data_IF_952737383839
#
_entry.id   IF_952737383839
#
_cell.length_a   1.000
_cell.length_b   1.000
_cell.length_c   1.000
_cell.angle_alpha   90.00
_cell.angle_beta   90.00
_cell.angle_gamma   90.00
#
_symmetry.space_group_name_H-M   'P 1'
#
loop_
_entity.id
_entity.type
_entity.pdbx_description
1 polymer ?
#
# COMPACT_ATOMS: atom_id res chain seq x y z
N UNK A 1 -3.79 -15.82 4.87
CA UNK A 1 -2.35 -15.70 4.71
C UNK A 1 -1.65 -14.33 4.91
N UNK A 2 -0.23 -14.17 5.28
CA UNK A 2 0.48 -13.17 6.25
C UNK A 2 0.13 -11.82 5.61
N UNK A 3 0.53 -10.85 5.92
CA UNK A 3 0.53 -9.70 4.90
C UNK A 3 2.32 -9.62 4.33
N UNK A 4 3.79 -10.42 4.87
CA UNK A 4 4.74 -10.54 4.10
C UNK A 4 4.67 -11.41 2.62
N UNK A 5 3.33 -12.37 3.10
CA UNK A 5 2.88 -13.20 1.77
C UNK A 5 2.42 -12.82 0.85
N UNK A 6 1.23 -11.97 1.37
CA UNK A 6 0.13 -11.15 0.26
C UNK A 6 0.97 -10.37 -1.22
N UNK A 7 2.01 -9.51 -0.06
CA UNK A 7 2.67 -8.29 -0.85
C UNK A 7 3.99 -9.52 -1.44
N UNK A 8 4.10 -10.68 -1.78
CA UNK A 8 4.97 -11.51 -2.20
C UNK A 8 6.27 -11.94 -1.67
N UNK A 9 6.40 -11.78 -0.30
CA UNK A 9 7.46 -11.88 0.66
C UNK A 9 8.48 -11.26 1.19
N UNK A 10 9.58 -11.09 2.30
CA UNK A 10 9.92 -10.59 3.46
C UNK A 10 10.92 -9.61 2.30
N UNK A 11 11.68 -9.78 1.17
CA UNK A 11 12.13 -8.77 0.69
C UNK A 11 10.94 -7.85 -0.32
N UNK A 12 10.15 -7.94 -0.98
CA UNK A 12 9.19 -7.50 -1.28
C UNK A 12 8.35 -6.53 -0.18
N UNK A 13 8.16 -7.03 1.15
CA UNK A 13 7.63 -5.98 1.99
C UNK A 13 8.79 -5.02 2.40
N UNK A 14 10.02 -5.46 2.61
CA UNK A 14 10.89 -4.53 2.93
C UNK A 14 10.72 -3.46 1.73
N UNK A 15 11.00 -3.62 0.53
CA UNK A 15 10.49 -2.78 -0.74
C UNK A 15 9.78 -2.15 0.04
N UNK A 16 8.80 -2.15 -0.55
CA UNK A 16 7.18 -1.53 -0.06
C UNK A 16 7.16 -0.72 1.08
N UNK A 17 7.91 -1.29 2.11
CA UNK A 17 7.77 -0.08 3.12
C UNK A 17 8.54 0.73 3.36
N UNK A 18 9.65 0.70 2.61
CA UNK A 18 10.86 1.46 2.69
C UNK A 18 10.59 2.85 1.51
N UNK A 19 9.04 2.71 0.87
CA UNK A 19 8.65 3.59 0.28
C UNK A 19 9.60 4.11 -1.66
N UNK A 20 10.65 3.38 -1.63
CA UNK A 20 12.05 3.36 -2.38
C UNK A 20 11.19 3.20 -4.07
N UNK A 21 9.90 2.86 -4.09
CA UNK A 21 9.43 2.75 -5.73
C UNK A 21 8.28 3.31 -6.16
N UNK A 22 8.16 4.90 -5.19
CA UNK A 22 7.11 5.43 -5.27
C UNK A 22 7.61 7.21 -4.76
N UNK A 23 6.77 7.97 -5.63
CA UNK A 23 6.65 9.06 -5.45
C UNK A 23 5.89 9.78 -4.43
N UNK A 24 5.27 9.11 -4.15
CA UNK A 24 4.08 9.46 -2.98
C UNK A 24 4.53 9.97 -1.88
N UNK A 25 3.60 11.34 -1.82
CA UNK A 25 3.97 11.73 0.00
C UNK A 25 3.00 11.09 1.03
N UNK A 26 4.06 10.30 1.39
CA UNK A 26 3.53 9.42 2.61
C UNK A 26 2.12 8.72 2.57
N UNK A 27 2.76 7.95 1.53
CA UNK A 27 1.83 6.63 1.79
C UNK A 27 1.32 5.63 3.04
N UNK A 28 0.23 5.37 2.50
CA UNK A 28 0.14 4.34 4.32
C UNK A 28 -0.77 3.04 3.81
N UNK A 29 -0.35 2.66 2.54
CA UNK A 29 -1.15 1.72 2.31
C UNK A 29 -0.95 1.16 1.20
N UNK A 30 -0.80 -0.49 0.61
CA UNK A 30 -0.03 -0.58 -0.52
C UNK A 30 -1.29 -2.08 -1.40
N UNK A 31 -1.16 -2.06 -2.77
CA UNK A 31 -2.14 -2.38 -3.66
C UNK A 31 -1.53 -3.33 -4.34
N UNK A 32 -1.42 -4.88 -3.73
CA UNK A 32 -0.37 -6.06 -3.90
C UNK A 32 -1.25 -6.48 -5.31
N UNK A 33 -2.30 -6.80 -5.62
CA UNK A 33 -2.82 -6.81 -7.31
C UNK A 33 -2.30 -6.11 -7.92
N UNK A 34 -2.35 -4.68 -8.04
CA UNK A 34 -1.99 -3.42 -8.87
C UNK A 34 -0.83 -2.75 -8.81
N UNK A 35 -0.29 -3.24 -7.99
CA UNK A 35 1.36 -2.77 -7.53
C UNK A 35 1.14 -1.32 -7.26
N UNK A 36 0.31 -0.78 -6.64
CA UNK A 36 0.17 0.66 -5.95
C UNK A 36 0.01 1.10 -5.19
N UNK A 37 0.83 2.17 -4.75
CA UNK A 37 0.77 2.82 -3.48
C UNK A 37 -0.43 3.97 -3.23
N UNK A 38 -1.19 4.17 -2.16
CA UNK A 38 -2.07 4.35 -1.77
C UNK A 38 -2.14 4.96 -0.09
N UNK A 39 -3.36 5.77 -0.24
CA UNK A 39 -3.56 6.48 1.25
C UNK A 39 -5.06 6.16 1.34
N UNK A 40 -5.14 5.06 2.44
CA UNK A 40 -6.78 5.32 3.35
C UNK A 40 -6.81 6.04 4.58
N UNK A 41 -7.81 7.09 4.63
CA UNK A 41 -8.15 7.87 5.23
C UNK A 41 -9.03 6.94 6.44
N UNK A 42 -8.52 7.21 7.56
CA UNK A 42 -9.35 6.29 8.83
C UNK A 42 -10.14 6.96 9.39
N UNK A 43 -10.50 8.75 8.81
CA UNK A 43 -11.77 9.49 9.44
C UNK A 43 -12.57 9.02 8.17
N UNK A 44 -12.29 9.17 7.35
CA UNK A 44 -13.42 9.46 6.45
C UNK A 44 -13.76 8.26 5.38
N UNK A 45 -13.16 6.58 6.11
CA UNK A 45 -13.22 5.97 5.56
C UNK A 45 -12.98 5.87 3.91
N UNK A 46 -11.83 6.37 3.16
CA UNK A 46 -11.93 6.63 1.89
C UNK A 46 -10.57 6.31 1.53
N UNK A 47 -10.52 5.78 0.82
CA UNK A 47 -8.97 5.33 0.05
C UNK A 47 -8.99 6.19 -1.00
N UNK A 48 -7.66 6.09 -1.39
CA UNK A 48 -6.95 6.94 -2.54
C UNK A 48 -6.16 5.98 -3.04
N UNK A 49 -6.25 5.94 -4.41
CA UNK A 49 -4.84 5.24 -5.21
C UNK A 49 -3.61 6.44 -5.60
N UNK A 50 -2.71 6.18 -5.38
CA UNK A 50 -1.43 7.03 -6.28
C UNK A 50 -0.96 6.91 -7.35
N UNK A 51 -1.52 8.03 -8.37
CA UNK A 51 -1.15 7.99 -9.67
C UNK A 51 0.25 8.79 -10.13
N UNK A 52 1.76 7.74 -10.64
CA UNK A 52 2.22 8.28 -10.98
C UNK A 52 2.97 9.56 -11.99
N UNK A 53 1.65 9.22 -12.68
CA UNK A 53 1.78 10.13 -13.70
C UNK A 53 1.93 11.31 -13.45
N UNK A 54 0.35 12.18 -12.73
CA UNK A 54 -0.18 13.25 -12.18
C UNK A 54 0.64 13.69 -11.02
N UNK A 55 1.12 12.48 -10.15
CA UNK A 55 1.37 12.70 -9.17
C UNK A 55 0.57 13.03 -7.98
N UNK A 56 -0.47 12.85 -8.10
CA UNK A 56 -1.52 12.95 -7.21
C UNK A 56 -2.52 11.07 -6.83
N UNK A 57 -3.03 11.57 -5.68
CA UNK A 57 -3.82 10.86 -4.69
C UNK A 57 -5.07 10.75 -5.69
N UNK A 58 -5.74 9.88 -6.15
CA UNK A 58 -7.29 10.11 -6.41
C UNK A 58 -8.26 8.98 -5.72
N UNK A 59 -9.58 9.11 -5.33
CA UNK A 59 -10.20 8.39 -5.00
C UNK A 59 -10.90 7.02 -5.62
N UNK A 60 -10.69 6.13 -4.97
CA UNK A 60 -10.83 4.48 -5.69
C UNK A 60 -12.46 4.55 -5.61
N UNK A 61 -13.28 5.37 -5.27
CA UNK A 61 -14.93 5.50 -5.68
C UNK A 61 -15.14 5.87 -7.66
N UNK A 62 -14.07 6.26 -7.92
CA UNK A 62 -13.88 6.76 -8.89
C UNK A 62 -13.59 5.41 -10.05
N UNK A 63 -12.90 4.75 -9.32
CA UNK A 63 -12.25 3.28 -10.36
C UNK A 63 -13.28 2.42 -10.89
N UNK A 64 -13.31 2.44 -12.20
CA UNK A 64 -13.57 1.34 -12.96
C UNK A 64 -13.87 -0.06 -12.69
N UNK A 65 -12.69 -0.61 -12.09
CA UNK A 65 -12.41 -1.94 -11.47
C UNK A 65 -12.19 -1.46 -9.75
N UNK A 66 -12.71 -3.06 -9.18
CA UNK A 66 -12.42 -3.18 -7.86
C UNK A 66 -10.70 -3.07 -7.40
N UNK A 67 -10.21 -2.47 -6.80
CA UNK A 67 -8.91 -2.35 -6.34
C UNK A 67 -8.21 -3.68 -5.28
N UNK A 68 -8.93 -4.44 -5.16
CA UNK A 68 -8.81 -6.01 -4.71
C UNK A 68 -8.50 -4.99 -2.71
N UNK A 69 -7.92 -6.18 -2.44
CA UNK A 69 -7.37 -5.98 -0.91
C UNK A 69 -5.93 -5.04 -0.22
N UNK A 70 -6.18 -4.06 0.05
CA UNK A 70 -4.37 -3.22 0.40
C UNK A 70 -3.92 -3.64 1.85
N UNK A 71 -3.06 -3.08 1.75
CA UNK A 71 -1.68 -3.84 3.10
C UNK A 71 -2.02 -2.27 3.62
N UNK A 72 -2.04 -2.36 4.79
CA UNK A 72 -1.78 -0.72 5.35
C UNK A 72 0.01 -0.54 5.78
N UNK A 73 1.00 -0.07 5.87
CA UNK A 73 2.68 0.05 5.97
C UNK A 73 2.46 -0.17 6.79
N UNK A 74 1.82 0.33 8.15
CA UNK A 74 2.16 0.28 9.54
C UNK A 74 1.96 -1.28 9.84
N UNK A 75 0.99 -1.93 9.51
CA UNK A 75 0.33 -3.44 9.64
C UNK A 75 1.95 -4.37 9.26
N UNK A 76 2.11 -4.05 7.77
CA UNK A 76 2.91 -4.92 7.12
C UNK A 76 4.33 -4.39 8.22
N UNK A 77 4.89 -3.02 8.37
CA UNK A 77 6.01 -2.78 9.11
C UNK A 77 5.93 -3.40 10.36
N UNK A 78 4.95 -3.87 11.12
CA UNK A 78 5.04 -4.30 12.37
C UNK A 78 5.50 -6.00 12.06
N UNK A 79 4.74 -6.53 11.07
CA UNK A 79 4.91 -8.11 11.02
C UNK A 79 6.12 -8.77 10.19
N UNK A 80 6.73 -7.04 9.79
CA UNK A 80 8.36 -7.81 8.61
C UNK A 80 9.41 -7.53 10.43
N UNK A 81 8.84 -6.60 11.58
CA UNK A 81 9.78 -6.41 12.38
C UNK A 81 9.62 -8.11 13.63
N UNK A 82 8.61 -8.39 12.98
CA UNK A 82 7.99 -9.54 14.30
C UNK A 82 9.04 -10.41 14.00
N UNK A 83 9.18 -10.76 12.45
CA UNK A 83 9.85 -12.04 11.62
C UNK A 83 11.38 -11.66 11.76
N UNK A 84 12.01 -10.73 11.86
CA UNK A 84 13.57 -10.75 11.69
C UNK A 84 13.71 -9.99 13.40
N UNK A 85 13.07 -9.57 14.41
CA UNK A 85 13.84 -10.11 15.67
C UNK A 85 14.17 -11.37 16.17
#
# INVERSE_FOLDING_TARGET
MSLIQKVGGLGQAQIITSEILTRASCPNCYFPEKKVYGFADAHDDQIYFFDEESCQFFNVENASEPLGEYVLLIDLKVEICEVVS
#
